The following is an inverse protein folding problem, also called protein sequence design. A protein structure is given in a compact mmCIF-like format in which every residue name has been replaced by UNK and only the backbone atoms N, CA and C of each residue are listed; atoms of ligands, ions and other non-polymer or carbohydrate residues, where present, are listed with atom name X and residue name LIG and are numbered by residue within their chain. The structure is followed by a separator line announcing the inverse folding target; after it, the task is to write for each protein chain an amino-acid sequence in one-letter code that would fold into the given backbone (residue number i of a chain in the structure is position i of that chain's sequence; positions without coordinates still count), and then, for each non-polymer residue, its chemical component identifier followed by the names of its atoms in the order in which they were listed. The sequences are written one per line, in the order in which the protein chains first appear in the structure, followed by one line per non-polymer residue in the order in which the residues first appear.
data_IF_567115579871
#
_entry.id   IF_567115579871
#
_cell.length_a   1.000
_cell.length_b   1.000
_cell.length_c   1.000
_cell.angle_alpha   90.00
_cell.angle_beta   90.00
_cell.angle_gamma   90.00
#
_symmetry.space_group_name_H-M   'P 1'
#
loop_
_entity.id
_entity.type
_entity.pdbx_description
1 polymer ?
#
# COMPACT_ATOMS: atom_id res chain seq x y z
N UNK A 1 9.92 -0.07 13.98
CA UNK A 1 10.77 -0.23 12.63
C UNK A 1 9.84 -1.62 12.13
N UNK A 2 9.14 -0.96 10.97
CA UNK A 2 8.57 -1.95 10.05
C UNK A 2 9.08 -3.14 9.37
N UNK A 3 8.62 -4.41 9.69
CA UNK A 3 9.02 -5.56 8.51
C UNK A 3 8.05 -6.10 7.97
N UNK A 4 8.26 -6.80 7.07
CA UNK A 4 8.00 -7.90 6.03
C UNK A 4 8.76 -8.90 6.28
N UNK A 5 8.05 -9.93 6.65
CA UNK A 5 8.72 -11.54 6.42
C UNK A 5 8.30 -12.12 5.36
N UNK A 6 8.96 -12.59 4.24
CA UNK A 6 8.67 -14.02 3.51
C UNK A 6 8.94 -15.07 3.72
N UNK A 7 8.26 -16.08 3.30
CA UNK A 7 9.16 -17.56 3.11
C UNK A 7 8.37 -18.36 2.02
N UNK A 8 8.69 -19.81 1.53
CA UNK A 8 8.09 -20.70 1.40
C UNK A 8 7.73 -21.64 2.28
N UNK A 9 6.13 -22.29 3.04
CA UNK A 9 5.92 -23.04 4.11
C UNK A 9 5.20 -24.05 3.04
N UNK A 10 4.76 -25.46 4.22
CA UNK A 10 3.91 -26.42 3.98
C UNK A 10 4.90 -26.85 2.82
N UNK A 11 6.06 -27.66 2.74
CA UNK A 11 6.80 -28.19 1.63
C UNK A 11 6.97 -26.93 -0.32
N UNK A 12 6.96 -26.19 0.82
CA UNK A 12 7.05 -25.17 -0.80
C UNK A 12 6.38 -24.89 -1.54
N UNK A 13 5.04 -25.37 -0.74
CA UNK A 13 3.05 -25.26 -1.69
C UNK A 13 3.00 -24.14 -1.13
N UNK A 14 3.30 -22.94 -0.27
CA UNK A 14 2.43 -21.85 0.09
C UNK A 14 3.17 -21.06 0.68
N UNK A 15 2.93 -19.85 -0.03
CA UNK A 15 3.86 -18.31 0.33
C UNK A 15 3.30 -18.16 1.47
N UNK A 16 4.23 -17.50 1.89
CA UNK A 16 3.77 -16.66 3.58
C UNK A 16 4.12 -15.57 3.69
N UNK A 17 3.58 -14.96 3.97
CA UNK A 17 4.31 -13.04 4.41
C UNK A 17 3.39 -12.81 5.78
N UNK A 18 4.27 -12.25 6.55
CA UNK A 18 4.23 -11.66 7.88
C UNK A 18 4.59 -10.26 7.98
N UNK A 19 4.00 -9.10 8.32
CA UNK A 19 4.26 -7.88 8.26
C UNK A 19 4.26 -7.46 9.68
N UNK A 20 4.87 -6.28 9.99
CA UNK A 20 4.27 -5.03 11.31
C UNK A 20 4.69 -3.92 10.30
N UNK A 21 3.75 -2.82 10.55
CA UNK A 21 3.48 -1.74 10.08
C UNK A 21 3.13 -1.01 10.70
N UNK A 22 3.21 -0.51 12.08
CA UNK A 22 2.88 0.48 12.90
C UNK A 22 3.45 1.16 13.01
N UNK A 23 4.32 1.24 12.43
CA UNK A 23 5.78 3.12 12.14
C UNK A 23 4.82 3.41 11.14
N UNK A 24 4.75 3.07 9.83
CA UNK A 24 4.08 3.58 8.69
C UNK A 24 3.09 4.37 8.84
N UNK A 25 2.30 3.21 9.55
CA UNK A 25 0.56 3.75 9.64
C UNK A 25 0.68 5.43 10.62
N UNK A 26 1.83 5.23 11.53
CA UNK A 26 1.98 6.25 12.67
C UNK A 26 2.34 7.50 11.50
N UNK A 27 3.23 7.17 10.90
CA UNK A 27 4.03 8.44 9.59
C UNK A 27 2.40 9.02 8.88
N UNK A 28 1.96 8.19 8.49
CA UNK A 28 0.80 8.68 7.37
C UNK A 28 -0.15 9.05 8.09
N UNK A 29 -0.56 9.36 9.71
CA UNK A 29 -1.37 9.94 10.52
C UNK A 29 -0.53 11.50 11.14
N UNK A 30 0.55 11.53 11.07
CA UNK A 30 1.25 12.66 11.04
C UNK A 30 1.50 13.46 10.11
N UNK A 31 1.47 12.32 8.97
CA UNK A 31 1.52 13.48 7.62
C UNK A 31 0.59 13.87 6.99
N UNK A 32 -0.86 13.59 7.36
CA UNK A 32 -1.96 13.79 6.86
C UNK A 32 -2.77 13.96 7.89
N UNK A 33 -2.49 14.12 9.36
CA UNK A 33 -3.21 14.84 9.90
C UNK A 33 -4.99 13.84 10.16
N UNK A 34 -4.97 12.27 10.16
CA UNK A 34 -5.74 11.46 10.39
C UNK A 34 -6.44 11.30 11.21
N UNK A 35 -7.81 11.14 11.16
CA UNK A 35 -8.73 10.49 12.68
C UNK A 35 -8.41 8.69 12.70
N UNK A 36 -8.85 8.61 13.86
CA UNK A 36 -8.63 7.23 13.83
C UNK A 36 -9.52 6.36 12.70
N UNK A 37 -10.59 6.63 12.17
CA UNK A 37 -11.21 5.77 11.33
C UNK A 37 -10.21 5.88 9.34
N UNK A 38 -9.74 7.35 9.38
CA UNK A 38 -9.29 7.62 7.94
C UNK A 38 -7.91 6.80 8.29
N UNK A 39 -7.15 6.64 9.54
CA UNK A 39 -6.08 6.01 9.87
C UNK A 39 -6.51 4.60 10.19
N UNK A 40 -7.01 3.98 10.43
CA UNK A 40 -7.45 2.35 10.12
C UNK A 40 -7.76 1.88 8.77
N UNK A 41 -8.33 2.85 8.09
CA UNK A 41 -8.49 2.13 6.65
C UNK A 41 -7.19 2.24 5.21
N UNK A 42 -6.75 3.59 5.95
CA UNK A 42 -5.63 4.16 4.88
C UNK A 42 -4.15 3.55 5.69
N UNK A 43 -3.75 2.77 6.91
CA UNK A 43 -2.78 1.83 7.91
C UNK A 43 -3.18 0.70 6.97
N UNK A 44 -4.42 -0.04 6.51
CA UNK A 44 -4.81 -1.35 6.39
C UNK A 44 -4.27 -1.56 4.35
N UNK A 45 -4.92 -0.19 3.73
CA UNK A 45 -4.57 -0.07 2.12
C UNK A 45 -2.98 -0.10 2.42
N UNK A 46 -2.19 0.84 3.46
CA UNK A 46 -0.77 0.45 2.92
C UNK A 46 -0.08 -0.34 3.80
N UNK A 47 -0.73 -0.93 4.28
CA UNK A 47 0.01 -2.76 4.88
C UNK A 47 -0.56 -3.69 3.37
N UNK A 48 -1.56 -3.60 2.81
CA UNK A 48 -1.47 -4.33 1.52
C UNK A 48 -0.85 -4.09 -0.04
N UNK A 49 -0.48 -2.48 0.50
CA UNK A 49 0.31 -2.08 -0.68
C UNK A 49 2.08 -2.62 -0.05
N UNK A 50 2.14 -2.56 0.57
CA UNK A 50 3.41 -3.26 1.22
C UNK A 50 3.80 -4.48 1.13
N UNK A 51 2.63 -5.36 1.43
CA UNK A 51 2.75 -6.73 1.11
C UNK A 51 3.14 -7.10 -0.52
N UNK A 52 2.02 -6.19 -1.42
CA UNK A 52 2.37 -6.56 -3.04
C UNK A 52 3.40 -5.72 -3.44
N UNK A 53 4.10 -4.93 -2.71
CA UNK A 53 5.37 -4.26 -3.20
C UNK A 53 6.61 -5.17 -2.74
N UNK A 54 6.30 -5.79 -1.99
CA UNK A 54 7.40 -6.68 -1.03
C UNK A 54 7.76 -8.12 -1.97
N UNK A 55 6.14 -8.05 -3.28
CA UNK A 55 6.44 -8.88 -4.43
C UNK A 55 6.83 -8.90 -5.81
N UNK A 56 7.20 -7.82 -5.42
CA UNK A 56 7.31 -7.42 -7.32
C UNK A 56 8.70 -7.64 -7.41
N UNK A 57 8.66 -8.35 -8.39
CA UNK A 57 10.30 -9.18 -8.71
C UNK A 57 11.11 -8.26 -10.06
N UNK A 58 10.81 -7.28 -10.28
CA UNK A 58 11.73 -6.32 -11.05
C UNK A 58 12.20 -5.23 -10.24
N UNK A 59 13.57 -4.65 -10.01
CA UNK A 59 13.75 -3.75 -9.22
C UNK A 59 13.34 -1.98 -9.37
N UNK A 60 12.72 -2.00 -10.91
CA UNK A 60 11.63 -0.96 -11.09
C UNK A 60 10.33 -1.04 -11.34
N UNK A 61 10.30 -2.15 -10.54
CA UNK A 61 8.51 -2.28 -10.04
C UNK A 61 7.59 -1.40 -9.38
N UNK A 62 6.60 -1.35 -9.26
CA UNK A 62 5.65 -0.56 -8.95
C UNK A 62 4.33 -1.44 -8.88
N UNK A 63 3.80 -0.48 -7.72
CA UNK A 63 2.40 -1.07 -7.28
C UNK A 63 1.66 0.44 -7.03
N UNK A 64 0.28 0.16 -7.29
CA UNK A 64 -0.87 0.95 -6.60
C UNK A 64 -2.02 0.82 -6.24
N UNK A 65 -2.78 1.16 -5.63
CA UNK A 65 -4.04 0.62 -5.11
C UNK A 65 -4.59 1.86 -5.03
N UNK A 66 -5.75 1.92 -6.11
CA UNK A 66 -6.80 2.83 -5.74
C UNK A 66 -8.08 2.26 -5.42
N UNK A 67 -8.65 3.08 -4.46
CA UNK A 67 -10.47 2.73 -3.50
C UNK A 67 -10.95 3.76 -3.41
N UNK A 68 -12.24 3.53 -4.43
CA UNK A 68 -13.65 4.82 -4.53
C UNK A 68 -14.43 4.41 -3.82
N UNK A 69 -15.10 5.00 -2.99
CA UNK A 69 -16.67 4.56 -2.47
C UNK A 69 -17.79 4.46 -3.50
N UNK A 70 -18.50 3.84 -3.31
CA UNK A 70 -19.53 3.34 -4.38
C UNK A 70 -20.40 4.88 -4.51
N UNK A 71 -20.84 5.60 -3.93
CA UNK A 71 -21.03 7.09 -4.15
C UNK A 71 -20.37 8.14 -4.31
N UNK A 72 -19.18 7.82 -4.33
CA UNK A 72 -17.78 8.85 -5.09
C UNK A 72 -17.39 9.92 -3.66
N UNK A 73 -17.86 9.60 -2.20
CA UNK A 73 -17.40 10.78 -1.54
C UNK A 73 -15.98 10.03 -1.01
N UNK A 74 -15.75 9.36 -1.02
CA UNK A 74 -14.51 9.06 -0.62
C UNK A 74 -13.19 8.47 -1.50
N UNK A 75 -12.27 9.08 -1.48
CA UNK A 75 -10.97 8.17 -2.27
C UNK A 75 -9.84 8.02 -1.16
N UNK A 76 -9.12 6.73 -1.59
CA UNK A 76 -7.59 6.15 -1.40
C UNK A 76 -7.10 5.90 -1.99
N UNK A 77 -5.89 6.44 -2.23
CA UNK A 77 -4.59 5.56 -3.26
C UNK A 77 -3.34 5.53 -2.37
N UNK A 78 -2.70 4.03 -2.40
CA UNK A 78 -1.78 3.94 -1.94
C UNK A 78 -0.46 3.79 -3.40
N UNK A 79 0.39 3.48 -2.97
CA UNK A 79 1.33 3.60 -4.37
C UNK A 79 2.90 2.79 -2.95
N UNK A 80 3.30 1.89 -4.23
CA UNK A 80 4.70 1.30 -3.49
C UNK A 80 5.63 0.39 -4.52
N UNK A 81 6.66 0.87 -4.29
CA UNK A 81 7.57 0.25 -5.31
C UNK A 81 8.87 -0.92 -4.62
N UNK A 82 9.49 -1.56 -5.27
CA UNK A 82 10.72 -2.41 -4.89
C UNK A 82 11.84 -2.27 -3.97
N UNK A 83 11.88 -1.43 -3.52
CA UNK A 83 12.72 -0.59 -2.56
C UNK A 83 11.79 -1.14 -1.50
N UNK A 84 10.45 -0.80 -1.39
CA UNK A 84 9.79 -0.86 0.38
C UNK A 84 9.22 0.49 0.24
N UNK A 85 9.21 1.38 -0.17
CA UNK A 85 8.94 2.88 -0.49
C UNK A 85 7.47 3.12 -0.60
N UNK A 86 6.61 2.76 0.49
CA UNK A 86 5.35 2.90 0.89
C UNK A 86 4.63 4.40 1.09
N UNK A 87 3.76 4.90 0.04
CA UNK A 87 3.16 6.30 0.61
C UNK A 87 1.21 5.65 -0.23
N UNK A 88 0.88 6.88 0.39
CA UNK A 88 -0.88 7.26 0.38
C UNK A 88 -1.39 7.95 1.10
N UNK A 89 -2.88 8.09 0.22
CA UNK A 89 -3.44 9.44 1.16
C UNK A 89 -5.29 8.76 1.34
N UNK A 90 -5.77 9.61 1.52
CA UNK A 90 -7.45 9.32 2.00
C UNK A 90 -7.64 10.80 1.91
N UNK A 91 -8.83 10.79 1.02
CA UNK A 91 -9.94 12.28 0.81
C UNK A 91 -11.23 11.73 1.26
N UNK A 92 -11.80 12.64 1.47
CA UNK A 92 -13.64 12.39 1.65
C UNK A 92 -14.19 12.00 2.90
N UNK A 93 -15.48 11.96 3.25
CA UNK A 93 -16.53 12.30 4.44
C UNK A 93 -16.05 10.62 4.98
N UNK A 94 -17.44 9.95 4.81
CA UNK A 94 -17.64 8.49 5.15
C UNK A 94 -16.55 6.92 5.08
N UNK A 95 -15.47 6.70 5.39
CA UNK A 95 -14.89 5.89 4.87
C UNK A 95 -14.68 4.49 4.50
N UNK A 96 -16.40 4.02 4.51
CA UNK A 96 -16.79 3.16 4.19
C UNK A 96 -16.78 2.37 2.35
N UNK A 97 -15.51 1.19 2.55
CA UNK A 97 -14.81 1.05 1.51
C UNK A 97 -16.28 0.05 0.91
N UNK A 98 -17.27 -0.54 1.38
CA UNK A 98 -18.40 -1.30 0.63
C UNK A 98 -19.19 -0.43 -0.53
N UNK A 99 -19.24 -1.72 -1.43
CA UNK A 99 -20.00 -1.17 -2.52
C UNK A 99 -19.07 0.02 -3.43
N UNK A 100 -17.90 0.50 -3.62
CA UNK A 100 -17.42 1.03 -4.44
C UNK A 100 -16.44 -0.27 -5.09
N UNK A 101 -15.45 0.89 -5.80
CA UNK A 101 -14.22 -0.37 -6.77
C UNK A 101 -12.82 0.07 -5.86
N UNK A 102 -12.35 -1.26 -6.21
CA UNK A 102 -10.72 -1.03 -6.31
C UNK A 102 -10.14 -1.66 -7.11
N UNK A 103 -9.39 -0.78 -7.44
CA UNK A 103 -8.21 -0.95 -8.80
C UNK A 103 -6.74 -0.64 -8.62
N UNK A 104 -6.15 -2.11 -8.89
CA UNK A 104 -4.79 -2.58 -8.03
C UNK A 104 -3.76 -2.04 -9.72
N UNK A 105 -2.85 -1.20 -9.75
CA UNK A 105 -2.01 -1.20 -11.19
C UNK A 105 -1.06 -1.77 -10.79
N UNK A 106 0.11 -2.97 -11.25
CA UNK A 106 1.13 -3.61 -11.19
C UNK A 106 1.96 -3.00 -12.29
N UNK A 107 3.14 -2.55 -12.24
CA UNK A 107 4.17 -1.70 -12.98
C UNK A 107 5.28 -1.87 -12.81
N UNK A 108 6.13 -3.35 -14.31
CA UNK A 108 7.35 -3.77 -14.04
C UNK A 108 8.48 -3.18 -14.39
N UNK A 109 8.16 -1.91 -14.83
CA UNK A 109 8.82 -0.60 -15.65
C UNK A 109 9.62 -0.93 -17.09
N UNK A 110 9.09 -2.17 -17.75
CA UNK A 110 9.13 -2.68 -18.97
C UNK A 110 8.04 -2.83 -19.87
N UNK A 111 6.93 -3.07 -19.54
CA UNK A 111 6.21 -3.42 -20.69
C UNK A 111 4.32 -3.02 -20.01
N UNK A 112 3.75 -2.77 -20.26
CA UNK A 112 2.14 -1.99 -19.96
C UNK A 112 1.97 -2.57 -18.84
N UNK A 113 1.83 -1.54 -18.15
CA UNK A 113 0.91 -1.80 -16.30
C UNK A 113 -0.13 -2.94 -16.74
N UNK A 114 -0.24 -3.99 -15.94
CA UNK A 114 -1.32 -5.22 -15.41
C UNK A 114 -2.07 -4.05 -14.61
N UNK A 115 -3.42 -3.96 -15.10
CA UNK A 115 -4.65 -3.00 -14.21
C UNK A 115 -5.78 -4.71 -14.05
N UNK A 116 -6.05 -4.81 -12.77
CA UNK A 116 -6.99 -5.55 -12.16
C UNK A 116 -7.70 -4.44 -11.15
N UNK A 117 -9.52 -4.95 -11.34
CA UNK A 117 -10.03 -3.99 -11.04
C UNK A 117 -11.42 -4.92 -9.77
N UNK A 118 -11.60 -4.97 -9.00
CA UNK A 118 -12.93 -5.55 -8.19
C UNK A 118 -14.18 -4.76 -7.65
N UNK A 119 -15.14 -5.11 -7.21
CA UNK A 119 -16.10 -4.43 -6.42
C UNK A 119 -15.55 -4.83 -5.53
N UNK A 120 -16.11 -3.86 -4.13
CA UNK A 120 -15.82 -3.51 -3.02
C UNK A 120 -16.89 -4.17 -2.47
N UNK A 121 -16.98 -5.26 -1.78
CA UNK A 121 -18.34 -6.23 -1.40
C UNK A 121 -18.27 -5.87 0.66
N UNK A 122 -17.14 -5.44 0.83
CA UNK A 122 -17.02 -5.42 2.07
C UNK A 122 -16.20 -4.18 2.82
N UNK A 123 -16.59 -3.50 4.52
CA UNK A 123 -15.45 -2.48 4.60
C UNK A 123 -14.01 -3.18 4.65
N UNK A 124 -14.12 -4.28 5.22
CA UNK A 124 -12.48 -5.40 5.01
C UNK A 124 -11.51 -4.99 3.86
N UNK A 125 -10.37 -4.46 4.30
CA UNK A 125 -9.34 -4.41 3.47
C UNK A 125 -8.65 -5.80 3.25
N UNK A 126 -9.21 -6.45 4.03
CA UNK A 126 -8.47 -7.93 3.78
C UNK A 126 -9.29 -8.89 3.12
N UNK A 127 -10.87 -8.82 3.34
CA UNK A 127 -11.65 -9.45 2.19
C UNK A 127 -11.77 -9.03 0.77
N UNK A 128 -11.50 -7.76 0.36
CA UNK A 128 -11.20 -6.87 -0.56
C UNK A 128 -9.99 -7.47 -1.37
N UNK A 129 -9.23 -7.14 -0.65
CA UNK A 129 -7.64 -8.01 -0.95
C UNK A 129 -7.70 -9.52 -1.47
N UNK A 130 -8.58 -10.33 -0.81
CA UNK A 130 -8.90 -11.79 -1.05
C UNK A 130 -9.55 -12.08 -2.35
N UNK A 131 -10.63 -10.49 -2.43
CA UNK A 131 -11.67 -11.04 -3.64
C UNK A 131 -10.98 -10.43 -4.97
N UNK A 132 -9.90 -9.45 -4.72
CA UNK A 132 -9.12 -8.97 -5.77
C UNK A 132 -8.06 -9.74 -6.30
N UNK A 133 -7.56 -10.59 -5.35
CA UNK A 133 -6.25 -11.75 -5.86
C UNK A 133 -7.31 -12.95 -6.49
N UNK A 134 -8.92 -13.14 -6.21
CA UNK A 134 -9.75 -14.37 -6.50
C UNK A 134 -9.84 -14.00 -8.06
N UNK A 135 -10.65 -12.79 -8.25
CA UNK A 135 -11.06 -12.17 -9.49
C UNK A 135 -9.89 -11.99 -10.51
N UNK A 136 -8.92 -11.21 -10.05
CA UNK A 136 -8.03 -10.46 -11.53
C UNK A 136 -6.85 -11.17 -11.30
N UNK A 137 -6.57 -12.10 -10.19
CA UNK A 137 -5.38 -12.68 -10.73
C UNK A 137 -5.62 -14.29 -9.96
N UNK A 138 -6.88 -14.63 -9.92
CA UNK A 138 -6.92 -16.34 -9.99
C UNK A 138 -5.92 -16.88 -9.24
N UNK A 139 -5.06 -16.05 -8.08
CA UNK A 139 -4.31 -16.51 -7.35
C UNK A 139 -5.49 -16.92 -5.90
N UNK A 140 -5.97 -18.43 -5.29
CA UNK A 140 -5.89 -18.54 -3.93
C UNK A 140 -5.06 -17.96 -2.92
N UNK A 141 -5.90 -16.89 -2.27
CA UNK A 141 -4.88 -16.09 -1.09
C UNK A 141 -6.00 -15.62 -0.06
N UNK A 142 -5.56 -16.41 0.79
CA UNK A 142 -6.02 -16.02 2.52
C UNK A 142 -5.28 -14.86 3.07
N UNK A 143 -5.46 -13.61 3.68
CA UNK A 143 -5.09 -12.16 4.12
C UNK A 143 -6.22 -11.54 5.34
N UNK A 144 -5.35 -11.84 6.23
CA UNK A 144 -5.34 -10.83 7.82
C UNK A 144 -4.72 -10.09 7.63
N UNK A 145 -5.12 -8.43 7.53
CA UNK A 145 -4.48 -7.51 7.23
C UNK A 145 -5.44 -6.68 8.94
N UNK A 146 -4.68 -6.29 9.76
CA UNK A 146 -5.37 -5.33 11.15
C UNK A 146 -4.42 -4.00 11.26
N UNK A 147 -5.68 -3.66 11.79
CA UNK A 147 -5.11 -1.95 12.61
C UNK A 147 -5.81 -1.28 13.65
N UNK A 148 -5.28 -1.15 14.56
CA UNK A 148 -5.72 -0.67 15.73
C UNK A 148 -5.32 1.21 16.14
N UNK A 149 -6.52 1.79 16.51
CA UNK A 149 -5.58 3.40 16.26
C UNK A 149 -6.57 3.15 17.53
N UNK A 150 -5.81 4.42 18.25
CA UNK A 150 -6.46 4.93 19.80
C UNK A 150 -6.23 6.21 19.76
N UNK A 151 -6.75 7.36 19.79
CA UNK A 151 -6.47 8.55 20.65
C UNK A 151 -5.48 9.10 19.07
N UNK A 152 -5.95 9.11 17.95
CA UNK A 152 -5.02 9.14 16.95
C UNK A 152 -3.07 8.81 17.03
N UNK A 153 -3.17 7.61 18.07
CA UNK A 153 -2.00 6.84 17.35
C UNK A 153 -2.32 5.34 16.76
N UNK A 154 -1.52 4.87 15.89
CA UNK A 154 -1.54 3.41 15.69
C UNK A 154 -0.84 2.49 16.68
N UNK A 155 -1.74 1.87 17.91
CA UNK A 155 -1.36 0.68 18.41
C UNK A 155 -0.15 -0.60 17.95
N UNK A 156 -0.89 -0.96 17.18
CA UNK A 156 -0.69 -2.04 16.23
C UNK A 156 -1.17 -1.84 14.85
N UNK A 157 -0.55 -2.42 13.97
CA UNK A 157 -0.63 -2.49 12.32
C UNK A 157 0.03 -3.46 11.83
N UNK A 158 -0.49 -4.60 11.00
CA UNK A 158 0.07 -5.71 9.70
C UNK A 158 -0.96 -6.17 9.74
N UNK A 159 -0.41 -7.46 9.30
CA UNK A 159 -1.04 -8.76 8.46
C UNK A 159 -0.15 -9.89 8.73
N UNK A 160 -0.49 -10.76 8.01
CA UNK A 160 -0.45 -12.04 7.45
C UNK A 160 -1.39 -12.32 6.23
N UNK A 161 -0.27 -12.87 5.06
CA UNK A 161 -1.21 -13.60 3.62
C UNK A 161 -0.02 -14.67 3.47
N UNK A 162 -1.13 -15.79 3.08
CA UNK A 162 -0.70 -16.79 2.69
C UNK A 162 -1.18 -16.78 0.80
N UNK A 163 -0.68 -17.78 0.19
CA UNK A 163 -1.09 -17.64 -1.31
C UNK A 163 -0.79 -19.24 -1.38
N UNK A 164 -1.63 -19.94 -1.92
CA UNK A 164 -1.41 -21.19 -2.10
C UNK A 164 -0.67 -21.39 -3.76
N UNK A 165 0.35 -21.85 -3.71
CA UNK A 165 1.17 -21.75 -5.45
C UNK A 165 0.54 -23.21 -6.28
N UNK A 166 0.70 -23.52 -7.60
CA UNK A 166 0.37 -24.51 -8.50
C UNK A 166 1.20 -25.85 -8.14
N UNK A 167 -0.32 -26.45 -8.39
CA UNK A 167 -0.02 -27.98 -7.76
C UNK A 167 0.00 -28.22 -5.60
N UNK A 168 -0.12 -27.17 -4.75
CA UNK A 168 -0.68 -27.28 -4.03
C UNK A 168 -1.24 -28.63 -3.64
N UNK A 169 -1.10 -29.46 -2.47
CA UNK A 169 -2.17 -30.99 -2.36
C UNK A 169 -3.25 -30.14 -1.35
N UNK A 170 -4.57 -30.69 -1.39
CA UNK A 170 -5.48 -30.46 -0.56
C UNK A 170 -5.14 -30.57 0.98
N UNK A 171 -4.23 -31.46 1.63
CA UNK A 171 -3.31 -31.53 2.61
C UNK A 171 -2.82 -30.28 2.94
N UNK A 172 -2.10 -29.52 2.02
CA UNK A 172 -1.48 -28.52 2.97
C UNK A 172 -2.24 -27.30 2.49
N UNK A 173 -3.58 -27.55 1.41
CA UNK A 173 -4.26 -26.36 1.43
C UNK A 173 -5.35 -25.84 3.16
N UNK A 174 -5.51 -27.34 3.26
CA UNK A 174 -6.59 -27.31 4.21
C UNK A 174 -6.05 -26.50 6.16
N UNK A 175 -4.24 -27.07 5.65
CA UNK A 175 -3.31 -27.16 6.94
C UNK A 175 -3.11 -25.53 6.54
N UNK A 176 -3.42 -24.65 5.33
CA UNK A 176 -3.43 -23.39 5.31
C UNK A 176 -4.71 -22.41 6.30
N UNK A 177 -5.70 -23.30 5.60
CA UNK A 177 -6.97 -22.35 6.00
C UNK A 177 -7.13 -22.88 7.59
N UNK A 178 -6.40 -24.08 8.00
CA UNK A 178 -6.89 -23.90 9.68
C UNK A 178 -5.97 -23.15 10.20
N UNK A 179 -4.83 -22.66 9.21
CA UNK A 179 -3.52 -22.01 10.04
C UNK A 179 -4.11 -20.52 10.09
N UNK A 180 -4.72 -19.76 9.17
CA UNK A 180 -5.04 -18.63 8.82
C UNK A 180 -6.60 -17.97 10.31
N UNK A 181 -7.42 -19.27 10.73
CA UNK A 181 -8.12 -19.12 12.09
C UNK A 181 -7.57 -18.56 13.27
N UNK A 182 -5.97 -18.49 13.44
CA UNK A 182 -5.69 -17.58 13.96
C UNK A 182 -5.54 -16.72 14.45
N UNK A 183 -5.72 -15.75 13.01
CA UNK A 183 -5.12 -14.56 12.70
C UNK A 183 -6.73 -13.65 12.18
N UNK A 184 -7.75 -14.27 12.98
CA UNK A 184 -9.58 -13.37 12.48
C UNK A 184 -9.09 -12.20 13.87
N UNK A 185 -7.99 -12.16 15.08
CA UNK A 185 -7.85 -10.99 15.25
C UNK A 185 -6.29 -10.70 15.35
N UNK A 186 -6.23 -10.57 14.09
CA UNK A 186 -5.04 -10.43 13.96
C UNK A 186 -3.67 -9.47 14.46
N UNK A 187 -4.52 -8.22 14.67
CA UNK A 187 -4.32 -6.93 15.90
C UNK A 187 -3.82 -7.45 17.42
N UNK A 188 -4.65 -8.84 17.71
CA UNK A 188 -4.22 -9.38 19.42
C UNK A 188 -3.00 -10.02 19.21
N UNK A 189 -2.74 -11.00 18.19
CA UNK A 189 -1.93 -11.52 18.12
C UNK A 189 -0.40 -10.41 17.78
N UNK A 190 -0.65 -9.59 16.85
CA UNK A 190 0.94 -8.91 16.54
C UNK A 190 1.04 -8.35 17.66
N UNK A 191 0.05 -7.54 18.80
CA UNK A 191 0.05 -6.89 20.30
C UNK A 191 1.12 -7.60 21.15
N UNK A 192 0.71 -8.96 21.12
CA UNK A 192 1.74 -10.42 21.92
C UNK A 192 2.85 -10.48 21.23
N UNK A 193 2.97 -10.69 20.08
CA UNK A 193 4.22 -11.55 19.71
C UNK A 193 4.86 -10.69 18.29
N UNK A 194 4.35 -9.58 18.54
CA UNK A 194 4.92 -8.95 16.60
C UNK A 194 5.13 -9.63 15.86
N UNK A 195 5.52 -9.52 14.33
CA UNK A 195 5.37 -9.93 13.31
C UNK A 195 6.47 -11.22 13.20
N UNK A 196 7.51 -11.08 14.08
CA UNK A 196 9.05 -12.07 14.21
C UNK A 196 8.43 -12.80 15.01
N UNK A 197 7.71 -12.98 16.10
CA UNK A 197 7.43 -13.96 17.02
C UNK A 197 6.07 -14.53 16.23
N UNK A 198 5.16 -13.90 15.51
CA UNK A 198 4.18 -14.91 14.86
C UNK A 198 4.47 -15.71 13.77
N UNK A 199 5.94 -15.56 13.11
CA UNK A 199 6.77 -16.01 12.55
C UNK A 199 7.38 -17.26 12.91
N UNK A 200 7.62 -17.40 14.22
CA UNK A 200 8.82 -18.29 15.40
C UNK A 200 7.64 -18.92 15.94
N UNK A 201 5.93 -18.74 16.18
CA UNK A 201 5.18 -19.55 16.89
C UNK A 201 4.50 -20.06 16.20
N UNK A 202 4.06 -19.59 15.33
CA UNK A 202 2.81 -20.24 14.39
C UNK A 202 3.41 -21.52 12.87
N UNK A 203 5.02 -20.85 12.40
CA UNK A 203 5.58 -21.15 11.67
C UNK A 203 6.81 -21.57 11.72
N UNK A 204 7.46 -21.75 13.22
CA UNK A 204 8.82 -22.06 13.27
C UNK A 204 9.63 -23.24 12.44
N UNK A 205 8.91 -24.50 12.60
CA UNK A 205 8.76 -25.52 12.22
C UNK A 205 8.44 -25.96 10.80
N UNK A 206 7.90 -24.87 10.11
CA UNK A 206 7.96 -24.75 8.82
C UNK A 206 9.19 -23.87 7.69
N UNK A 207 9.51 -22.51 8.78
CA UNK A 207 10.35 -21.80 8.23
C UNK A 207 11.70 -22.63 8.26
N UNK A 208 12.78 -22.51 7.39
CA UNK A 208 14.02 -23.04 7.70
C UNK A 208 14.63 -21.48 7.34
N UNK A 209 15.28 -21.55 8.44
CA UNK A 209 16.13 -20.15 8.93
C UNK A 209 16.55 -19.47 7.14
N UNK A 210 17.35 -20.09 6.17
CA UNK A 210 17.85 -19.91 5.18
C UNK A 210 16.61 -19.29 4.20
N UNK A 211 15.37 -19.86 4.51
CA UNK A 211 14.22 -19.62 3.93
C UNK A 211 13.40 -18.53 3.85
N UNK A 212 14.10 -17.68 4.75
CA UNK A 212 12.81 -16.44 5.36
C UNK A 212 14.19 -14.79 4.62
N UNK A 213 13.13 -14.42 3.91
CA UNK A 213 13.75 -13.05 2.89
C UNK A 213 12.94 -12.00 4.19
N UNK A 214 14.26 -10.54 4.66
CA UNK A 214 13.54 -10.10 5.65
C UNK A 214 13.35 -8.61 4.60
N UNK A 215 12.27 -7.54 4.73
CA UNK A 215 12.38 -6.26 4.54
C UNK A 215 12.35 -5.26 5.35
N UNK A 216 12.26 -3.98 4.25
CA UNK A 216 11.94 -3.14 5.94
C UNK A 216 11.07 -1.46 5.31
N UNK A 217 9.91 -2.07 4.66
CA UNK A 217 9.07 -0.90 4.38
C UNK A 217 9.39 0.35 5.47
N UNK A 218 9.24 1.27 4.51
CA UNK A 218 8.94 2.98 4.98
C UNK A 218 7.83 3.70 4.32
N UNK A 219 7.12 4.31 4.98
CA UNK A 219 6.04 6.01 4.25
C UNK A 219 7.50 6.69 4.23
N UNK A 220 7.31 6.42 2.34
CA UNK A 220 7.82 7.81 2.20
C UNK A 220 7.55 8.26 0.32
N UNK A 221 7.80 9.56 0.47
CA UNK A 221 7.23 10.11 -0.87
C UNK A 221 8.53 10.05 -1.70
N UNK A 222 8.49 9.47 -2.88
CA UNK A 222 9.48 10.09 -3.73
C UNK A 222 9.46 11.20 -4.54
N UNK A 223 8.24 11.89 -4.54
CA UNK A 223 8.29 13.31 -5.18
C UNK A 223 9.54 14.27 -4.66
N UNK A 224 9.83 15.26 -5.52
CA UNK A 224 11.03 16.27 -5.19
C UNK A 224 10.19 17.47 -6.34
N UNK A 225 11.01 18.55 -6.01
CA UNK A 225 10.57 20.08 -6.42
C UNK A 225 11.12 19.81 -8.27
N UNK A 226 12.22 18.53 -8.41
CA UNK A 226 12.20 18.38 -10.04
C UNK A 226 11.84 17.40 -10.46
N UNK A 227 10.98 16.80 -9.63
CA UNK A 227 9.46 15.68 -10.67
C UNK A 227 8.80 16.78 -10.53
N UNK A 228 8.17 17.28 -9.64
CA UNK A 228 7.16 18.73 -10.45
C UNK A 228 7.23 19.43 -11.60
N UNK A 229 8.74 20.07 -11.39
CA UNK A 229 8.96 20.77 -12.79
C UNK A 229 8.86 20.20 -13.53
N UNK A 230 8.85 18.80 -13.95
CA UNK A 230 8.78 18.22 -15.43
C UNK A 230 7.42 17.63 -15.53
N UNK A 231 6.54 17.52 -14.53
CA UNK A 231 4.93 17.99 -15.08
C UNK A 231 4.72 19.18 -15.04
N UNK A 232 5.04 20.39 -14.62
CA UNK A 232 4.55 21.22 -14.78
C UNK A 232 4.91 21.93 -16.51
N UNK A 233 6.11 21.47 -16.53
CA UNK A 233 6.31 21.70 -18.28
C UNK A 233 5.52 20.92 -18.92
N UNK A 234 4.52 20.09 -18.77
CA UNK A 234 3.21 19.28 -19.74
C UNK A 234 2.41 20.80 -19.82
N UNK A 235 2.41 21.63 -19.43
CA UNK A 235 1.45 22.35 -19.21
C UNK A 235 1.87 23.60 -19.94
N UNK A 236 1.48 24.39 -20.91
CA UNK A 236 1.98 25.44 -21.70
C UNK A 236 2.07 26.46 -20.85
N UNK A 237 3.81 27.46 -21.10
CA UNK A 237 3.91 28.57 -20.65
C UNK A 237 2.93 29.37 -20.52
N UNK A 238 2.15 29.96 -21.63
CA UNK A 238 0.82 31.01 -21.65
C UNK A 238 0.04 30.59 -20.54
N UNK A 239 0.06 29.78 -20.73
CA UNK A 239 -1.18 28.84 -19.23
C UNK A 239 -0.73 29.15 -18.18
N UNK A 240 0.34 28.83 -17.53
CA UNK A 240 0.95 29.19 -16.36
C UNK A 240 1.01 30.66 -16.06
N UNK A 241 1.79 31.40 -17.20
CA UNK A 241 1.81 32.49 -17.00
C UNK A 241 0.26 33.29 -16.34
N UNK A 242 -0.67 32.97 -17.46
CA UNK A 242 -1.62 32.93 -16.94
C UNK A 242 -2.65 33.20 -15.15
N UNK A 243 -2.19 31.41 -14.89
CA UNK A 243 -2.24 31.17 -13.41
C UNK A 243 -1.97 31.89 -12.32
N UNK A 244 0.00 33.05 -12.87
CA UNK A 244 0.60 33.57 -11.94
C UNK A 244 0.16 35.06 -12.30
N UNK A 245 -0.75 35.40 -13.18
CA UNK A 245 -1.04 36.54 -13.19
C UNK A 245 -2.81 36.54 -12.36
N UNK A 246 -3.29 35.67 -12.31
CA UNK A 246 -4.35 35.35 -11.31
C UNK A 246 -4.18 35.02 -10.28
N UNK A 247 -3.13 34.36 -9.42
CA UNK A 247 -3.31 33.96 -8.46
C UNK A 247 -1.78 34.34 -7.84
N UNK A 248 -0.93 34.67 -8.07
CA UNK A 248 0.21 35.38 -7.90
C UNK A 248 1.71 34.09 -8.51
N UNK A 249 1.13 32.91 -8.13
CA UNK A 249 2.24 31.67 -8.14
C UNK A 249 1.04 30.53 -8.65
N UNK A 250 2.03 29.17 -9.66
CA UNK A 250 1.34 28.12 -9.76
C UNK A 250 1.83 26.82 -8.44
N UNK A 251 1.08 26.62 -7.67
CA UNK A 251 1.27 25.62 -6.92
C UNK A 251 0.60 24.22 -6.96
N UNK A 252 1.58 23.49 -6.42
CA UNK A 252 1.31 21.98 -7.17
C UNK A 252 1.27 21.23 -5.71
N UNK A 253 0.24 20.59 -5.02
CA UNK A 253 -0.14 19.81 -4.11
C UNK A 253 0.50 18.43 -4.48
N UNK A 254 1.20 17.80 -3.45
CA UNK A 254 1.48 16.13 -3.28
C UNK A 254 0.45 15.76 -2.07
N UNK A 255 -0.72 15.42 -2.55
CA UNK A 255 -1.53 14.22 -2.10
C UNK A 255 -0.32 13.19 -0.98
N UNK A 256 0.41 12.41 -1.43
CA UNK A 256 1.09 11.36 -1.12
C UNK A 256 1.97 12.18 0.31
N UNK A 257 2.38 13.31 0.69
CA UNK A 257 2.99 13.67 1.74
C UNK A 257 2.92 15.39 2.11
N UNK A 258 1.58 15.60 1.36
CA UNK A 258 1.09 16.63 1.87
C UNK A 258 1.85 18.35 1.80
N UNK A 259 2.67 18.01 0.43
CA UNK A 259 3.50 19.19 0.76
C UNK A 259 3.41 19.88 -0.61
N UNK A 260 3.36 21.43 -0.39
CA UNK A 260 3.07 22.35 -1.47
C UNK A 260 4.54 22.62 -2.19
N UNK A 261 4.49 22.54 -3.63
CA UNK A 261 5.46 23.21 -4.39
C UNK A 261 4.75 24.46 -5.01
N UNK A 262 5.98 25.82 -4.89
CA UNK A 262 5.23 26.55 -4.90
C UNK A 262 6.35 27.28 -6.51
N UNK A 263 5.98 28.25 -7.42
CA UNK A 263 6.64 28.39 -8.53
C UNK A 263 6.51 29.91 -9.01
N UNK A 264 6.86 30.44 -8.57
CA UNK A 264 6.78 31.92 -9.28
C UNK A 264 7.72 32.56 -10.55
N UNK A 265 6.93 33.35 -11.33
CA UNK A 265 7.03 33.85 -12.59
C UNK A 265 8.17 33.59 -12.80
N UNK A 266 9.63 34.16 -11.67
CA UNK A 266 10.83 33.56 -12.40
C UNK A 266 11.21 32.36 -12.34
N UNK A 267 10.60 30.95 -11.56
CA UNK A 267 10.92 29.77 -11.69
C UNK A 267 10.21 29.00 -12.74
N UNK A 268 9.10 29.49 -13.60
CA UNK A 268 8.16 29.24 -14.87
C UNK A 268 9.29 29.96 -15.84
N UNK A 269 9.68 30.76 -15.77
CA UNK A 269 10.12 31.50 -17.00
C UNK A 269 11.89 30.50 -17.13
N UNK A 270 12.32 30.38 -16.25
CA UNK A 270 13.54 29.63 -16.05
C UNK A 270 13.70 28.02 -16.45
N UNK A 271 12.37 27.80 -15.91
CA UNK A 271 12.14 26.07 -16.24
C UNK A 271 11.96 26.32 -17.86
N UNK A 272 11.19 27.06 -18.56
CA UNK A 272 11.06 27.24 -20.24
C UNK A 272 12.19 27.54 -20.86
N UNK A 273 13.03 27.99 -20.19
CA UNK A 273 14.78 28.83 -21.07
C UNK A 273 15.53 27.99 -21.35
N UNK A 274 15.06 26.77 -20.66
CA UNK A 274 16.51 25.47 -20.32
C UNK A 274 16.38 24.47 -21.70
N UNK A 275 15.10 24.45 -22.29
CA UNK A 275 14.97 23.88 -23.12
C UNK A 275 15.00 24.12 -24.63
N UNK A 276 15.74 25.24 -24.72
CA UNK A 276 16.61 25.62 -25.98
C UNK A 276 17.53 25.15 -26.63
#
# INVERSE_FOLDING_TARGET
MNKLFKSLIYDMQVSLSVLETTEMVNDAIKVHNLDDTAAETLGGLLTACAYMAGCLKSERGAVSITVKSGDGSATASVSGDSEGHIRGYIEGGEYGLKGGYMTVVKDDGFYRPFVGTCELKSASVSENLMQYYHISEQIPTAVAIGVKVKNGKCVTAGGVVMQLLPGTTEYNMDKAEETMQNFVKITDELEKFGAEGILREYFGGETKEKSVYETFPEYKCNCSRKKIERVIKSVSLADLLKIIEEDGEVSVHCHYCNTDYKFGEKDIRELFANDG
#
